data_IF_768761704752
#
_entry.id   IF_768761704752
#
_cell.length_a   1.000
_cell.length_b   1.000
_cell.length_c   1.000
_cell.angle_alpha   90.00
_cell.angle_beta   90.00
_cell.angle_gamma   90.00
#
_symmetry.space_group_name_H-M   'P 1'
#
loop_
_entity.id
_entity.type
_entity.pdbx_description
1 polymer ?
#
# COMPACT_ATOMS: atom_id res chain seq x y z
N UNK A 1 28.99 7.03 4.49
CA UNK A 1 28.00 8.04 4.58
C UNK A 1 26.68 8.67 5.00
N UNK A 2 27.25 9.18 6.08
CA UNK A 2 25.83 9.11 7.15
C UNK A 2 24.45 10.11 6.31
N UNK A 3 23.18 9.45 6.38
CA UNK A 3 22.48 10.27 6.44
C UNK A 3 21.89 11.42 7.44
N UNK A 4 22.53 12.79 7.36
CA UNK A 4 22.32 13.65 8.73
C UNK A 4 20.77 13.50 9.57
N UNK A 5 19.57 13.21 8.88
CA UNK A 5 18.43 13.44 8.94
C UNK A 5 17.51 12.49 7.92
N UNK A 6 16.50 12.26 7.92
CA UNK A 6 15.60 11.55 7.24
C UNK A 6 14.93 12.09 5.84
N UNK A 7 14.30 13.87 6.26
CA UNK A 7 14.09 14.89 5.60
C UNK A 7 14.71 15.11 4.28
N UNK A 8 15.98 15.47 5.12
CA UNK A 8 16.83 15.73 4.05
C UNK A 8 17.57 14.05 2.67
N UNK A 9 17.60 13.29 3.48
CA UNK A 9 17.45 12.24 2.73
C UNK A 9 15.96 11.84 1.50
N UNK A 10 14.92 12.51 1.88
CA UNK A 10 13.83 11.59 0.89
C UNK A 10 13.55 13.40 0.72
N UNK A 11 13.80 14.40 0.58
CA UNK A 11 14.31 15.89 -0.33
C UNK A 11 14.98 15.55 -1.38
N UNK A 12 16.38 14.88 -1.34
CA UNK A 12 17.37 14.26 -2.07
C UNK A 12 16.87 13.83 -2.85
N UNK A 13 16.53 13.11 -2.75
CA UNK A 13 15.94 11.36 -3.40
C UNK A 13 14.79 11.59 -4.37
N UNK A 14 15.01 11.61 -5.79
CA UNK A 14 13.90 11.97 -6.79
C UNK A 14 13.25 10.85 -6.76
N UNK A 15 12.18 10.73 -6.11
CA UNK A 15 11.11 9.25 -5.47
C UNK A 15 9.92 9.63 -6.23
N UNK A 16 9.35 9.10 -4.86
CA UNK A 16 7.48 9.34 -5.04
C UNK A 16 7.09 10.44 -5.19
N UNK A 17 7.77 12.05 -4.96
CA UNK A 17 7.16 13.34 -5.35
C UNK A 17 7.01 13.09 -7.07
N UNK A 18 7.92 12.42 -7.86
CA UNK A 18 8.00 12.60 -9.11
C UNK A 18 7.54 11.66 -9.91
N UNK A 19 6.83 10.53 -9.32
CA UNK A 19 5.77 10.06 -9.27
C UNK A 19 4.27 10.63 -10.17
N UNK A 20 3.86 10.45 -11.34
CA UNK A 20 2.86 11.42 -11.64
C UNK A 20 1.47 10.96 -11.30
N UNK A 21 0.90 11.53 -10.19
CA UNK A 21 0.51 10.87 -9.39
C UNK A 21 -1.31 11.56 -9.25
N UNK A 22 -1.34 12.57 -10.91
CA UNK A 22 -2.03 13.49 -10.69
C UNK A 22 -3.57 13.19 -11.35
N UNK A 23 -3.60 12.01 -11.49
CA UNK A 23 -4.79 11.70 -12.24
C UNK A 23 -5.56 10.83 -11.62
N UNK A 24 -6.97 10.83 -11.99
CA UNK A 24 -8.16 9.63 -11.52
C UNK A 24 -7.78 8.51 -11.39
N UNK A 25 -7.81 7.54 -10.04
CA UNK A 25 -7.65 5.96 -10.21
C UNK A 25 -7.99 6.02 -11.57
N UNK A 26 -6.93 4.80 -11.72
CA UNK A 26 -6.99 4.31 -13.11
C UNK A 26 -7.84 3.25 -13.13
N UNK A 27 -8.88 3.37 -13.98
CA UNK A 27 -9.92 2.01 -14.30
C UNK A 27 -9.31 1.18 -15.23
N UNK A 28 -8.64 0.08 -14.44
CA UNK A 28 -7.98 -0.97 -15.37
C UNK A 28 -8.87 -1.61 -15.81
N UNK A 29 -8.72 -1.39 -17.50
CA UNK A 29 -9.38 -2.03 -18.40
C UNK A 29 -8.39 -3.23 -18.09
N UNK A 30 -9.13 -4.64 -17.46
CA UNK A 30 -8.02 -5.66 -17.60
C UNK A 30 -7.12 -5.89 -18.82
N UNK A 31 -5.87 -5.50 -18.73
CA UNK A 31 -5.26 -5.84 -19.78
C UNK A 31 -5.45 -7.83 -19.28
N UNK A 32 -5.08 -8.02 -20.65
CA UNK A 32 -5.14 -9.55 -21.12
C UNK A 32 -3.41 -10.32 -20.42
N UNK A 33 -2.77 -8.86 -20.28
CA UNK A 33 -1.33 -9.10 -20.09
C UNK A 33 -1.38 -8.20 -18.19
N UNK A 34 -1.49 -8.59 -17.31
CA UNK A 34 -1.15 -8.29 -16.00
C UNK A 34 0.60 -8.23 -15.73
N UNK A 35 1.57 -7.03 -15.35
CA UNK A 35 2.65 -7.19 -15.46
C UNK A 35 2.84 -8.33 -14.44
N UNK A 36 3.98 -9.26 -14.78
CA UNK A 36 4.56 -10.61 -13.56
C UNK A 36 4.13 -10.16 -11.59
N UNK A 37 4.68 -8.69 -11.51
CA UNK A 37 4.48 -8.14 -10.41
C UNK A 37 3.18 -7.74 -9.98
N UNK A 38 2.13 -6.71 -10.51
CA UNK A 38 0.48 -7.24 -10.51
C UNK A 38 0.13 -8.42 -10.40
N UNK A 39 0.74 -9.44 -10.88
CA UNK A 39 0.13 -10.84 -10.68
C UNK A 39 0.24 -11.59 -9.07
N UNK A 40 1.77 -11.12 -8.96
CA UNK A 40 2.23 -11.04 -7.52
C UNK A 40 1.52 -10.92 -6.42
N UNK A 41 1.15 -9.29 -6.68
CA UNK A 41 0.34 -9.01 -5.17
C UNK A 41 -1.10 -9.45 -5.61
N UNK A 42 -1.87 -9.93 -6.79
CA UNK A 42 -3.21 -10.37 -7.09
C UNK A 42 -3.17 -11.65 -6.50
N UNK A 43 -2.23 -12.38 -6.47
CA UNK A 43 -2.15 -14.06 -5.97
C UNK A 43 -2.02 -13.72 -4.34
N UNK A 44 -1.08 -12.98 -3.71
CA UNK A 44 -0.74 -12.66 -2.64
C UNK A 44 -2.38 -12.16 -1.78
N UNK A 45 -2.61 -11.15 -2.31
CA UNK A 45 -3.80 -10.55 -1.88
C UNK A 45 -5.29 -11.71 -1.58
N UNK A 46 -5.12 -12.62 -3.25
CA UNK A 46 -6.69 -13.49 -2.87
C UNK A 46 -6.57 -14.17 -1.82
N UNK A 47 -4.71 -15.02 -1.19
CA UNK A 47 -5.01 -15.92 -0.07
C UNK A 47 -5.32 -15.13 0.94
N UNK A 48 -4.91 -14.21 1.24
CA UNK A 48 -5.20 -13.18 2.33
C UNK A 48 -6.70 -13.26 2.36
N UNK A 49 -7.36 -12.68 1.47
CA UNK A 49 -8.67 -13.06 0.95
C UNK A 49 -9.85 -13.81 1.23
N UNK A 50 -9.21 -14.79 0.51
CA UNK A 50 -9.74 -16.48 0.98
C UNK A 50 -9.59 -16.82 2.87
N UNK A 51 -9.16 -16.50 3.64
CA UNK A 51 -8.92 -16.21 4.57
C UNK A 51 -10.27 -14.99 5.73
N UNK A 52 -10.82 -14.06 5.10
CA UNK A 52 -11.60 -13.28 5.25
C UNK A 52 -12.53 -13.59 5.36
N UNK A 53 -13.07 -14.96 5.12
CA UNK A 53 -14.89 -15.98 4.62
C UNK A 53 -15.59 -15.08 5.83
N UNK A 54 -16.88 -14.67 5.74
CA UNK A 54 -17.88 -14.50 6.48
C UNK A 54 -17.89 -12.88 6.34
N UNK A 55 -16.50 -12.17 6.47
CA UNK A 55 -17.09 -10.50 5.64
C UNK A 55 -17.86 -9.91 4.55
N UNK A 56 -18.69 -9.64 5.40
CA UNK A 56 -19.51 -8.86 4.51
C UNK A 56 -18.46 -7.49 3.60
N UNK A 57 -18.01 -6.82 4.57
CA UNK A 57 -17.05 -6.12 3.89
C UNK A 57 -15.99 -6.56 4.55
N UNK A 58 -14.85 -6.24 3.56
CA UNK A 58 -13.26 -6.20 3.82
C UNK A 58 -12.88 -4.61 3.62
N UNK A 59 -11.93 -4.49 4.67
CA UNK A 59 -11.43 -3.06 5.35
C UNK A 59 -9.79 -3.52 4.63
N UNK A 60 -9.69 -2.73 3.75
CA UNK A 60 -8.25 -2.75 3.21
C UNK A 60 -7.48 -1.69 3.18
N UNK A 61 -6.23 -1.55 4.02
CA UNK A 61 -5.18 -0.63 4.35
C UNK A 61 -4.25 -0.29 3.03
N UNK A 62 -3.83 0.22 1.97
CA UNK A 62 -3.33 0.41 0.63
C UNK A 62 -1.78 1.37 1.37
N UNK A 63 -0.55 0.68 2.13
CA UNK A 63 0.31 1.86 2.48
C UNK A 63 1.01 1.90 0.82
N UNK A 64 1.23 3.63 0.75
CA UNK A 64 1.80 3.89 -0.25
C UNK A 64 1.11 3.91 -1.59
N UNK A 65 -0.28 3.38 -1.88
CA UNK A 65 -1.10 3.16 -2.95
C UNK A 65 -1.40 4.06 -3.96
N UNK A 66 -0.95 5.16 -3.95
CA UNK A 66 -0.51 6.16 -4.72
C UNK A 66 -1.71 6.60 -5.30
N UNK A 67 -2.68 6.44 -6.68
CA UNK A 67 -3.41 6.73 -6.81
C UNK A 67 -4.75 5.25 -6.62
N UNK A 68 -4.51 4.79 -5.88
CA UNK A 68 -5.50 3.55 -5.80
C UNK A 68 -5.63 2.22 -6.52
N UNK A 69 -4.81 2.48 -7.67
CA UNK A 69 -4.74 1.61 -8.77
C UNK A 69 -5.17 0.11 -8.26
N UNK A 70 -4.54 -0.68 -7.54
CA UNK A 70 -5.32 -1.98 -6.64
C UNK A 70 -6.36 -2.12 -5.84
N UNK A 71 -7.23 -0.83 -5.47
CA UNK A 71 -8.68 -0.81 -5.34
C UNK A 71 -9.52 -1.27 -6.40
N UNK A 72 -9.30 -0.44 -7.59
CA UNK A 72 -9.94 -0.84 -8.90
C UNK A 72 -9.80 -2.37 -9.39
N UNK A 73 -8.40 -2.77 -9.82
CA UNK A 73 -7.62 -3.84 -10.13
C UNK A 73 -8.88 -5.40 -8.93
N UNK A 74 -8.42 -5.16 -8.06
CA UNK A 74 -9.00 -5.69 -6.95
C UNK A 74 -11.14 -6.30 -6.91
N UNK A 75 -11.07 -5.24 -6.72
CA UNK A 75 -12.85 -4.68 -6.90
C UNK A 75 -13.40 -5.30 -8.67
N UNK A 76 -12.76 -5.33 -9.71
CA UNK A 76 -12.79 -5.66 -10.49
C UNK A 76 -12.62 -7.60 -10.93
N UNK A 77 -11.68 -7.49 -10.14
CA UNK A 77 -11.23 -8.95 -9.96
C UNK A 77 -12.18 -10.01 -9.15
N UNK A 78 -12.68 -9.30 -8.12
CA UNK A 78 -13.22 -9.81 -6.98
C UNK A 78 -15.07 -9.43 -7.01
N UNK A 79 -15.93 -9.05 -8.23
CA UNK A 79 -17.11 -8.51 -8.17
C UNK A 79 -18.23 -8.50 -6.94
N UNK A 80 -17.81 -10.05 -6.72
CA UNK A 80 -18.78 -10.31 -5.03
C UNK A 80 -19.04 -9.71 -4.03
N UNK A 81 -17.25 -9.05 -4.07
CA UNK A 81 -16.90 -8.93 -2.73
C UNK A 81 -17.18 -7.24 -2.40
N UNK A 82 -16.98 -7.13 -1.43
CA UNK A 82 -17.38 -5.44 -0.72
C UNK A 82 -16.06 -5.18 -0.28
N UNK A 83 -15.26 -3.62 -0.65
CA UNK A 83 -14.29 -3.57 -0.35
C UNK A 83 -14.46 -1.83 0.65
N UNK A 84 -13.85 -1.96 1.62
CA UNK A 84 -13.79 -0.41 2.21
C UNK A 84 -11.88 -0.36 1.87
N UNK A 85 -11.72 0.67 1.16
CA UNK A 85 -10.59 1.03 1.06
C UNK A 85 -9.62 2.11 0.97
N UNK A 86 -8.82 1.89 2.07
CA UNK A 86 -8.29 3.18 2.51
C UNK A 86 -6.39 3.25 2.16
N UNK A 87 -6.33 4.60 1.15
CA UNK A 87 -5.19 4.72 1.11
C UNK A 87 -3.99 5.52 2.22
N UNK A 88 -2.73 5.82 2.68
CA UNK A 88 -2.42 5.99 3.26
C UNK A 88 -1.29 6.56 2.59
N UNK A 89 -1.17 7.58 2.34
CA UNK A 89 -0.05 8.72 1.29
C UNK A 89 0.30 9.80 1.62
N UNK A 90 1.65 10.16 1.27
CA UNK A 90 1.90 11.18 1.65
C UNK A 90 0.91 12.74 1.31
N UNK A 91 1.09 13.51 2.43
CA UNK A 91 -0.38 14.48 2.60
C UNK A 91 -0.22 15.21 1.22
N UNK A 92 0.33 15.56 0.23
CA UNK A 92 0.42 16.04 -1.17
C UNK A 92 -0.31 14.83 -1.60
N UNK A 93 -0.31 14.17 -1.97
CA UNK A 93 -1.14 12.87 -3.03
C UNK A 93 -2.40 12.49 -1.94
N UNK A 94 -2.70 12.44 -1.11
CA UNK A 94 -3.95 12.22 -0.08
C UNK A 94 -4.44 13.61 -0.54
N UNK A 95 -4.02 14.78 -0.68
CA UNK A 95 -4.59 16.27 -0.99
C UNK A 95 -5.39 16.14 -2.45
N UNK A 96 -4.48 15.92 -3.26
CA UNK A 96 -4.76 15.83 -4.67
C UNK A 96 -5.66 14.68 -5.05
N UNK A 97 -5.93 13.51 -4.26
CA UNK A 97 -6.75 12.23 -4.60
C UNK A 97 -7.97 12.34 -4.22
N UNK A 98 -8.34 13.63 -2.60
CA UNK A 98 -9.51 13.59 -2.64
C UNK A 98 -10.47 14.13 -3.30
N UNK A 99 -10.31 14.54 -4.62
CA UNK A 99 -11.71 14.84 -5.16
C UNK A 99 -12.49 13.30 -6.07
N UNK A 100 -11.05 12.46 -5.64
CA UNK A 100 -12.00 11.18 -6.66
C UNK A 100 -12.16 10.44 -5.31
N UNK A 101 -12.27 10.57 -4.36
CA UNK A 101 -12.83 9.81 -2.80
C UNK A 101 -14.71 9.07 -3.42
N UNK A 102 -14.75 7.74 -2.69
CA UNK A 102 -16.27 7.59 -3.24
C UNK A 102 -16.06 6.90 -1.45
N UNK A 103 -17.97 6.59 -1.31
CA UNK A 103 -17.66 5.54 0.53
C UNK A 103 -17.37 4.54 0.41
N UNK A 104 -16.54 3.84 -0.72
CA UNK A 104 -15.50 2.65 -0.73
C UNK A 104 -13.91 3.26 -0.79
N UNK A 105 -13.87 4.31 -1.12
CA UNK A 105 -12.32 4.31 -1.60
C UNK A 105 -11.79 5.55 -0.79
N UNK A 106 -10.95 6.30 -0.22
CA UNK A 106 -10.76 6.96 0.89
C UNK A 106 -9.13 7.83 0.62
N UNK A 107 -8.73 8.33 0.96
CA UNK A 107 -7.07 8.60 1.10
C UNK A 107 -6.94 9.33 2.41
N UNK A 108 -6.04 9.36 2.92
CA UNK A 108 -5.46 9.62 4.18
C UNK A 108 -4.05 9.67 4.34
N UNK A 109 -3.75 10.50 5.39
CA UNK A 109 -1.89 11.23 5.47
C UNK A 109 -1.48 11.03 6.61
N UNK A 110 -2.16 10.01 8.11
CA UNK A 110 -2.28 10.09 9.05
C UNK A 110 -2.64 8.45 9.56
N UNK A 111 -1.78 7.45 9.98
CA UNK A 111 -2.02 6.15 10.62
C UNK A 111 -2.96 6.59 11.55
N UNK A 112 -3.22 7.90 12.35
CA UNK A 112 -4.08 8.28 12.94
C UNK A 112 -5.52 8.57 12.43
N UNK A 113 -5.70 8.96 11.33
CA UNK A 113 -7.13 8.49 10.36
C UNK A 113 -7.70 6.93 9.74
N UNK A 114 -6.53 5.96 9.53
CA UNK A 114 -7.13 4.80 9.45
C UNK A 114 -7.52 4.28 10.74
N UNK A 115 -8.47 3.36 10.44
CA UNK A 115 -9.51 2.38 11.24
C UNK A 115 -8.27 1.32 12.12
N UNK A 116 -8.32 1.84 13.52
CA UNK A 116 -7.52 1.06 14.68
C UNK A 116 -7.09 -0.69 14.07
N UNK A 117 -8.77 -1.32 13.24
CA UNK A 117 -7.74 -2.46 12.54
C UNK A 117 -8.80 -2.56 11.41
N UNK A 118 -7.78 -3.29 10.74
CA UNK A 118 -8.02 -3.78 9.20
C UNK A 118 -7.72 -5.19 8.93
N UNK A 119 -8.77 -5.46 7.59
CA UNK A 119 -8.15 -7.11 7.41
C UNK A 119 -7.37 -7.50 6.83
N UNK A 120 -6.97 -6.67 6.32
CA UNK A 120 -5.59 -6.87 4.99
C UNK A 120 -4.95 -5.43 4.88
N UNK A 121 -3.81 -5.26 5.19
CA UNK A 121 -2.30 -3.97 5.12
C UNK A 121 -1.92 -4.69 3.44
N UNK A 122 -1.90 -3.80 2.17
CA UNK A 122 -1.10 -3.78 1.15
C UNK A 122 -0.14 -3.25 1.18
N UNK A 123 1.17 -3.39 1.31
CA UNK A 123 1.85 -2.56 1.16
C UNK A 123 2.88 -3.25 -0.14
N UNK A 124 2.87 -2.00 -0.92
CA UNK A 124 3.84 -2.72 -2.33
C UNK A 124 4.88 -1.54 -2.87
N UNK A 125 6.00 -2.06 -2.69
CA UNK A 125 7.34 -0.95 -2.91
C UNK A 125 7.27 0.24 -2.31
N UNK A 126 6.78 0.26 -0.89
CA UNK A 126 6.88 1.44 -0.13
C UNK A 126 7.66 1.30 1.46
N UNK A 127 7.95 0.11 1.76
CA UNK A 127 8.62 -0.36 3.01
C UNK A 127 9.68 0.53 2.88
N UNK A 128 10.42 -0.12 2.20
CA UNK A 128 12.15 0.95 2.06
C UNK A 128 11.88 2.19 1.91
N UNK A 129 11.32 2.90 1.93
CA UNK A 129 10.96 5.00 1.41
C UNK A 129 10.56 5.04 3.06
N UNK A 130 10.27 4.06 4.29
CA UNK A 130 9.22 4.57 5.23
C UNK A 130 10.59 5.01 6.11
N UNK A 131 10.58 5.69 7.50
CA UNK A 131 11.37 6.38 8.06
C UNK A 131 12.00 5.29 9.27
N UNK A 132 11.38 4.65 9.51
CA UNK A 132 11.13 2.94 10.33
C UNK A 132 11.00 2.36 9.67
N UNK A 133 11.47 1.07 9.25
CA UNK A 133 10.44 0.06 8.30
C UNK A 133 10.28 -1.38 9.24
N UNK A 134 10.99 -0.90 9.92
CA UNK A 134 10.62 -2.31 11.24
C UNK A 134 9.51 -1.88 11.84
N UNK A 135 9.90 -0.41 12.58
CA UNK A 135 8.75 -0.27 13.85
C UNK A 135 7.68 -0.23 12.44
N UNK A 136 7.24 0.56 11.56
CA UNK A 136 5.99 0.75 10.73
C UNK A 136 5.39 -0.89 10.13
N UNK A 137 5.90 -1.36 9.85
CA UNK A 137 5.88 -3.02 9.97
C UNK A 137 4.96 -3.53 11.16
N UNK A 138 5.55 -3.49 12.24
CA UNK A 138 5.32 -3.69 13.46
C UNK A 138 3.99 -3.40 13.98
N UNK A 139 3.83 -2.03 13.59
CA UNK A 139 2.25 -1.22 13.30
C UNK A 139 1.22 -1.76 12.82
N UNK A 140 1.52 -1.86 11.43
CA UNK A 140 0.82 -2.57 10.42
C UNK A 140 0.47 -3.97 10.75
N UNK A 141 1.55 -4.69 11.22
CA UNK A 141 0.81 -5.77 12.00
C UNK A 141 0.03 -6.19 12.90
N UNK A 142 0.25 -5.15 13.93
CA UNK A 142 -0.51 -4.76 15.14
C UNK A 142 -1.96 -4.47 14.64
N UNK A 143 -2.24 -3.95 13.27
CA UNK A 143 -3.55 -2.99 12.64
C UNK A 143 -4.41 -4.08 11.88
N UNK A 144 -3.96 -5.37 11.66
CA UNK A 144 -4.28 -5.97 10.48
C UNK A 144 -4.20 -7.59 10.92
N UNK A 145 -5.53 -8.54 10.80
CA UNK A 145 -5.34 -10.06 10.38
C UNK A 145 -4.28 -10.46 9.36
N UNK A 146 -3.54 -9.86 7.80
CA UNK A 146 -3.01 -9.79 6.68
C UNK A 146 -2.01 -9.01 6.35
N UNK A 147 -1.31 -9.54 6.28
CA UNK A 147 0.00 -8.30 5.44
C UNK A 147 0.35 -8.48 4.33
N UNK A 148 -0.12 -8.51 3.43
CA UNK A 148 0.39 -8.39 2.14
C UNK A 148 1.79 -7.35 1.81
N UNK A 149 2.99 -7.70 1.59
CA UNK A 149 4.22 -7.42 1.03
C UNK A 149 4.62 -7.77 -0.50
N UNK A 150 4.87 -6.72 -1.49
CA UNK A 150 5.36 -7.10 -2.27
C UNK A 150 6.78 -5.72 -2.44
N UNK A 151 7.40 -5.97 -3.40
CA UNK A 151 8.68 -5.45 -4.07
C UNK A 151 9.55 -4.92 -2.27
N UNK A 152 9.77 -5.59 -2.00
CA UNK A 152 10.92 -5.40 -0.63
C UNK A 152 12.00 -5.83 -1.04
N UNK A 153 13.08 -4.99 -1.39
CA UNK A 153 14.27 -4.98 -1.86
C UNK A 153 14.77 -6.11 -0.25
N UNK A 154 15.46 -7.47 -0.59
CA UNK A 154 15.88 -8.13 0.60
C UNK A 154 17.19 -8.17 0.23
N UNK A 155 18.20 -7.16 1.54
CA UNK A 155 19.83 -7.90 1.02
C UNK A 155 19.80 -8.95 1.97
N UNK A 156 20.81 -9.95 1.67
CA UNK A 156 21.59 -10.77 2.36
C UNK A 156 22.39 -10.44 3.51
N UNK A 157 22.34 -10.17 4.12
CA UNK A 157 23.65 -9.81 5.67
C UNK A 157 24.38 -11.07 5.38
N UNK A 158 25.62 -9.66 5.04
CA UNK A 158 27.33 -10.77 5.11
C UNK A 158 26.91 -11.47 6.00
N UNK A 159 27.46 -12.79 6.34
CA UNK A 159 27.81 -13.49 7.67
C UNK A 159 28.78 -12.75 8.57
N UNK A 160 29.53 -12.00 8.10
CA UNK A 160 30.57 -11.09 9.10
C UNK A 160 29.75 -9.68 9.89
N UNK A 161 28.41 -9.28 9.39
CA UNK A 161 27.93 -8.47 9.55
C UNK A 161 27.67 -8.27 11.70
N UNK A 162 28.72 -7.13 11.75
CA UNK A 162 28.32 -6.91 13.48
C UNK A 162 26.93 -6.71 13.82
N UNK A 163 26.51 -7.45 14.45
CA UNK A 163 25.37 -7.35 15.55
C UNK A 163 25.31 -6.21 16.38
#
# INVERSE_FOLDING_TARGET
>A
MGVDDWESAVARTPGYGALDSSGPPTRPEMPLWMSARTQQVMAAFGSALDRCQGRDVIRVLDVGGARGDYAGLIALSYPKRRFKWTVLETPETARRQKPFESDDLVWVDSMDAVDPHVDIVLASAVIQFLEDPHQRLTELLARSDWLVLNRVPLWPIPDDAPA
#
